data_IF_958005950301
#
_entry.id   IF_958005950301
#
_cell.length_a   1.000
_cell.length_b   1.000
_cell.length_c   1.000
_cell.angle_alpha   90.00
_cell.angle_beta   90.00
_cell.angle_gamma   90.00
#
_symmetry.space_group_name_H-M   'P 1'
#
loop_
_entity.id
_entity.type
_entity.pdbx_description
1 polymer ?
#
# COMPACT_ATOMS: atom_id res chain seq x y z
N UNK A 1 0.45 12.40 -1.65
CA UNK A 1 0.91 11.08 -1.98
C UNK A 1 -0.43 10.55 -1.08
N UNK A 2 -1.73 10.22 -1.47
CA UNK A 2 -2.43 9.68 -1.04
C UNK A 2 -2.54 7.98 -0.96
N UNK A 3 -2.19 7.72 0.59
CA UNK A 3 -2.92 6.23 0.75
C UNK A 3 -4.34 6.18 0.50
N UNK A 4 -4.47 4.49 -0.20
CA UNK A 4 -6.04 4.64 -0.98
C UNK A 4 -6.63 4.21 0.37
N UNK A 5 -8.18 4.87 0.53
CA UNK A 5 -9.07 4.76 1.21
C UNK A 5 -9.72 2.97 1.46
N UNK A 6 -9.76 2.73 0.19
CA UNK A 6 -10.42 1.37 -0.08
C UNK A 6 -9.58 0.68 -1.32
N UNK A 7 -9.82 -0.92 -0.50
CA UNK A 7 -9.10 -1.63 -1.61
C UNK A 7 -9.86 -2.18 -2.60
N UNK A 8 -9.25 -2.07 -3.83
CA UNK A 8 -9.59 -2.95 -5.43
C UNK A 8 -10.16 -3.75 -5.08
N UNK A 9 -9.64 -4.76 -4.64
CA UNK A 9 -9.91 -6.17 -4.77
C UNK A 9 -11.11 -6.61 -3.01
N UNK A 10 -10.95 -6.55 -2.84
CA UNK A 10 -11.64 -6.68 -1.29
C UNK A 10 -12.63 -5.86 -1.10
N UNK A 11 -12.35 -4.18 -1.20
CA UNK A 11 -13.37 -3.60 -1.06
C UNK A 11 -13.04 -2.86 0.57
N UNK A 12 -12.29 -3.74 1.28
CA UNK A 12 -12.33 -2.71 2.49
C UNK A 12 -11.58 -1.49 2.51
N UNK A 13 -11.86 -1.20 3.73
CA UNK A 13 -11.70 0.58 4.35
C UNK A 13 -10.87 0.60 4.97
N UNK A 14 -9.78 1.72 4.53
CA UNK A 14 -8.99 1.90 5.57
C UNK A 14 -7.65 1.45 6.51
N UNK A 15 -7.65 -0.42 5.41
CA UNK A 15 -7.30 -1.48 6.01
C UNK A 15 -5.88 -1.48 5.53
N UNK A 16 -5.20 -0.47 4.47
CA UNK A 16 -4.33 -0.36 4.24
C UNK A 16 -2.64 -0.05 5.43
N UNK A 17 -1.56 -0.91 5.08
CA UNK A 17 -0.37 -0.39 5.45
C UNK A 17 0.65 -0.17 5.03
N UNK A 18 1.58 0.85 5.19
CA UNK A 18 2.70 1.47 4.40
C UNK A 18 3.55 0.05 4.64
N UNK A 19 3.93 0.21 2.89
CA UNK A 19 4.79 -1.07 2.76
C UNK A 19 6.43 -0.30 2.14
N UNK A 20 7.41 -0.71 3.04
CA UNK A 20 8.62 -0.18 3.18
C UNK A 20 9.64 -1.28 1.75
N UNK A 21 10.58 -0.25 0.84
CA UNK A 21 12.04 -1.05 0.80
C UNK A 21 13.06 -0.79 1.32
N UNK A 22 13.86 -1.31 1.79
CA UNK A 22 15.20 -1.31 2.71
C UNK A 22 16.77 -1.11 1.22
N UNK A 23 16.04 -1.56 0.22
CA UNK A 23 17.14 -1.63 -0.78
C UNK A 23 17.60 -0.60 -1.29
N UNK A 24 18.06 0.85 -0.81
CA UNK A 24 18.28 2.37 -0.83
C UNK A 24 17.83 3.60 -0.26
N UNK A 25 17.56 3.36 1.50
CA UNK A 25 16.64 3.58 2.32
C UNK A 25 15.79 3.40 2.63
N UNK A 26 14.89 4.13 4.02
CA UNK A 26 13.56 3.19 4.31
C UNK A 26 12.61 4.32 3.72
N UNK A 27 12.00 3.58 2.50
CA UNK A 27 10.90 4.53 1.78
C UNK A 27 9.88 3.75 1.63
N UNK A 28 8.61 4.12 1.47
CA UNK A 28 7.59 3.50 1.30
C UNK A 28 7.49 3.34 -0.06
N UNK A 29 7.22 2.34 -0.72
CA UNK A 29 7.00 2.27 -2.03
C UNK A 29 5.50 1.54 -2.32
N UNK A 30 4.19 1.48 -1.57
CA UNK A 30 3.10 0.93 -1.64
C UNK A 30 2.29 1.02 -0.38
N UNK A 31 1.33 0.34 -0.46
CA UNK A 31 0.60 -0.19 0.47
C UNK A 31 -0.05 -1.82 0.21
N UNK A 32 -0.02 -2.42 1.41
CA UNK A 32 -0.23 -3.54 1.77
C UNK A 32 -2.01 -3.64 2.16
N UNK A 33 -3.03 -4.26 1.97
CA UNK A 33 -4.18 -4.70 2.25
C UNK A 33 -3.96 -5.66 3.69
N UNK A 34 -4.42 -4.99 4.78
CA UNK A 34 -4.65 -5.89 5.87
C UNK A 34 -5.34 -7.12 5.79
N UNK A 35 -6.57 -7.08 5.09
CA UNK A 35 -7.57 -7.81 4.97
C UNK A 35 -7.57 -8.92 4.05
N UNK A 36 -7.15 -8.78 3.19
CA UNK A 36 -6.90 -9.84 1.85
C UNK A 36 -5.64 -9.81 2.08
N UNK A 37 -4.81 -8.69 2.06
CA UNK A 37 -3.53 -8.92 1.76
C UNK A 37 -2.80 -8.37 0.71
N UNK A 38 -3.27 -7.83 -0.28
CA UNK A 38 -3.31 -7.37 -1.82
C UNK A 38 -2.34 -5.87 -1.50
N UNK A 39 -1.63 -5.82 -2.56
CA UNK A 39 -0.38 -4.98 -2.66
C UNK A 39 -0.88 -3.76 -3.97
N UNK A 40 -0.57 -2.97 -3.52
CA UNK A 40 -0.93 -1.58 -4.20
C UNK A 40 0.39 -0.73 -4.13
N UNK A 41 1.37 -1.01 -5.31
CA UNK A 41 2.60 0.11 -5.45
C UNK A 41 2.12 1.46 -5.83
N UNK A 42 3.15 2.38 -4.81
CA UNK A 42 3.16 4.16 -5.42
C UNK A 42 3.76 3.98 -7.05
N UNK A 43 2.79 4.45 -7.61
CA UNK A 43 3.11 4.66 -8.80
C UNK A 43 4.69 5.95 -8.64
N UNK A 44 5.65 5.47 -9.04
CA UNK A 44 6.69 6.22 -9.42
C UNK A 44 6.65 6.91 -10.55
N UNK A 45 6.02 7.66 -11.19
CA UNK A 45 6.43 8.66 -12.41
C UNK A 45 7.75 8.58 -12.67
#
# INVERSE_FOLDING_TARGET
MTKPTRCPDCGARDSFTNRYATGGGWRVVGYRCTECGETVEKETD
#
